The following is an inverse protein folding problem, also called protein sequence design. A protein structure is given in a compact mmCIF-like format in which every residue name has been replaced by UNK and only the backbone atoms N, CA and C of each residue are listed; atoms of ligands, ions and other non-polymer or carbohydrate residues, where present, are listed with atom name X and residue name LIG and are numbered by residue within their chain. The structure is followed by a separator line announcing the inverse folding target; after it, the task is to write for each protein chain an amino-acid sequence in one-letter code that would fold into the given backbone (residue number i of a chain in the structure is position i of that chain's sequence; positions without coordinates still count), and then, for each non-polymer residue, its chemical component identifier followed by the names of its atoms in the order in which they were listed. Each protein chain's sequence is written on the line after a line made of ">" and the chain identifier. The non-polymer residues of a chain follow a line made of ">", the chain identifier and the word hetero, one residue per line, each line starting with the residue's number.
data_IF_601980727897
#
_entry.id   IF_601980727897
#
_cell.length_a   1.000
_cell.length_b   1.000
_cell.length_c   1.000
_cell.angle_alpha   90.00
_cell.angle_beta   90.00
_cell.angle_gamma   90.00
#
_symmetry.space_group_name_H-M   'P 1'
#
loop_
_entity.id
_entity.type
_entity.pdbx_description
1 polymer ?
#
# COMPACT_ATOMS: atom_id res chain seq x y z
N UNK A 1 -11.28 -2.78 3.93
CA UNK A 1 -11.53 -1.44 3.74
C UNK A 1 -12.72 -0.62 3.50
N UNK A 2 -13.62 0.12 4.33
CA UNK A 2 -14.32 0.46 3.78
C UNK A 2 -14.07 1.47 2.55
N UNK A 3 -14.94 2.22 2.11
CA UNK A 3 -15.46 3.00 0.65
C UNK A 3 -15.03 4.86 1.13
N UNK A 4 -14.67 5.20 2.41
CA UNK A 4 -14.15 6.18 2.33
C UNK A 4 -12.44 6.10 2.22
N UNK A 5 -11.91 5.09 2.58
CA UNK A 5 -10.15 5.62 2.20
C UNK A 5 -10.13 5.88 0.79
N UNK A 6 -11.27 5.36 -0.56
CA UNK A 6 -10.71 5.49 -1.53
C UNK A 6 -10.88 6.86 -2.07
N UNK A 7 -11.98 7.64 -1.78
CA UNK A 7 -11.78 9.00 -1.75
C UNK A 7 -10.24 9.81 -1.40
N UNK A 8 -9.93 9.70 0.21
CA UNK A 8 -9.46 10.23 0.65
C UNK A 8 -7.77 10.06 -0.44
N UNK A 9 -7.49 8.96 -0.64
CA UNK A 9 -6.27 8.45 -2.03
C UNK A 9 -6.22 9.26 -2.80
N UNK A 10 -7.36 9.83 -3.43
CA UNK A 10 -7.41 10.24 -4.70
C UNK A 10 -7.30 11.87 -4.42
N UNK A 11 -7.57 12.41 -2.90
CA UNK A 11 -7.42 13.82 -2.75
C UNK A 11 -5.64 14.01 -2.17
N UNK A 12 -5.37 12.50 -2.13
CA UNK A 12 -4.06 12.73 -1.73
C UNK A 12 -2.45 13.38 -2.46
N UNK A 13 -2.05 14.01 -2.50
CA UNK A 13 -0.96 14.65 -3.41
C UNK A 13 0.68 13.07 -4.10
N UNK A 14 0.66 12.94 -5.14
CA UNK A 14 1.50 11.97 -5.57
C UNK A 14 2.87 11.52 -4.49
N UNK A 15 2.96 12.56 -4.18
CA UNK A 15 4.32 12.36 -3.22
C UNK A 15 3.99 11.37 -1.67
N UNK A 16 2.74 11.60 -1.40
CA UNK A 16 2.22 11.24 -0.18
C UNK A 16 2.20 9.65 -0.74
N UNK A 17 1.51 9.40 -2.07
CA UNK A 17 1.51 7.97 -2.00
C UNK A 17 2.87 6.98 -2.08
N UNK A 18 3.90 7.51 -2.42
CA UNK A 18 5.08 7.66 -3.37
C UNK A 18 5.42 6.87 -1.54
N UNK A 19 5.60 8.01 -0.57
CA UNK A 19 6.56 7.85 0.35
C UNK A 19 5.31 6.54 1.09
N UNK A 20 4.40 6.28 1.04
CA UNK A 20 3.21 5.33 1.70
C UNK A 20 3.83 3.79 1.30
N UNK A 21 3.72 3.73 0.10
CA UNK A 21 4.89 2.94 -1.22
C UNK A 21 5.74 2.31 -0.49
N UNK A 22 6.93 3.50 -0.26
CA UNK A 22 8.17 2.99 0.21
C UNK A 22 8.40 2.40 1.39
N UNK A 23 7.65 3.14 2.37
CA UNK A 23 7.09 2.47 4.01
C UNK A 23 7.06 1.15 4.32
N UNK A 24 5.64 0.99 3.13
CA UNK A 24 5.03 -0.23 2.92
C UNK A 24 5.46 -1.29 2.38
N UNK A 25 6.60 -1.16 1.51
CA UNK A 25 7.65 -2.10 1.21
C UNK A 25 8.49 -2.70 2.25
N UNK A 26 9.15 -1.29 2.93
CA UNK A 26 9.96 -2.11 4.42
C UNK A 26 8.97 -2.89 5.33
N UNK A 27 8.15 -2.51 5.81
CA UNK A 27 7.10 -2.96 6.35
C UNK A 27 6.94 -4.48 5.86
N UNK A 28 6.72 -4.82 4.79
CA UNK A 28 5.99 -5.66 4.01
C UNK A 28 7.94 -6.73 4.08
N UNK A 29 9.00 -5.93 3.89
CA UNK A 29 9.94 -7.00 4.28
C UNK A 29 10.26 -7.26 5.22
N UNK A 30 10.53 -6.56 6.23
CA UNK A 30 10.43 -7.15 7.83
C UNK A 30 9.24 -8.57 8.16
N UNK A 31 7.72 -8.48 7.48
CA UNK A 31 7.14 -9.01 7.75
C UNK A 31 7.44 -10.63 7.03
N UNK A 32 7.62 -10.34 5.91
CA UNK A 32 8.25 -11.31 4.83
C UNK A 32 9.36 -12.08 5.88
N UNK A 33 10.67 -11.44 6.74
CA UNK A 33 11.41 -12.18 7.64
C UNK A 33 10.97 -13.11 8.54
N UNK A 34 9.97 -12.26 9.35
CA UNK A 34 9.33 -12.75 10.37
C UNK A 34 8.57 -13.95 9.86
N UNK A 35 7.44 -13.81 9.07
CA UNK A 35 7.09 -14.85 8.32
C UNK A 35 7.95 -16.14 8.36
N UNK A 36 9.04 -16.00 7.67
CA UNK A 36 9.90 -16.83 7.43
C UNK A 36 10.36 -17.66 8.59
N UNK A 37 10.65 -16.66 9.51
CA UNK A 37 11.08 -17.13 10.56
C UNK A 37 10.09 -18.05 11.86
N UNK A 38 8.90 -17.93 10.92
CA UNK A 38 7.44 -18.73 11.70
C UNK A 38 6.72 -18.14 12.86
N UNK A 39 7.16 -16.82 13.08
CA UNK A 39 6.75 -15.88 14.24
C UNK A 39 5.89 -15.24 14.11
N UNK A 40 5.14 -15.17 12.73
CA UNK A 40 3.83 -14.12 12.41
C UNK A 40 2.82 -14.73 12.16
N UNK A 41 1.92 -14.46 13.27
CA UNK A 41 0.35 -14.52 13.37
C UNK A 41 -0.66 -14.59 12.42
N UNK A 42 -0.30 -12.86 12.35
CA UNK A 42 -1.03 -12.42 11.36
C UNK A 42 -0.78 -12.28 9.74
N UNK A 43 -0.64 -13.47 9.15
CA UNK A 43 -0.92 -13.42 7.67
C UNK A 43 -1.59 -12.56 6.55
N UNK A 44 -2.86 -12.33 7.98
CA UNK A 44 -4.02 -11.13 7.12
C UNK A 44 -3.65 -10.02 6.89
N UNK A 45 -2.53 -9.12 7.98
CA UNK A 45 -2.22 -7.92 7.68
C UNK A 45 -1.28 -7.77 6.43
N UNK A 46 -0.57 -8.87 6.06
CA UNK A 46 0.53 -9.05 4.86
C UNK A 46 -0.72 -8.76 4.02
N UNK A 47 -1.34 -9.50 3.70
CA UNK A 47 -2.23 -9.41 2.21
C UNK A 47 -3.12 -8.03 2.03
N UNK A 48 -3.98 -7.69 3.64
CA UNK A 48 -3.96 -6.13 3.30
C UNK A 48 -3.42 -5.10 3.03
N UNK A 49 -1.93 -5.28 3.38
CA UNK A 49 -1.03 -4.06 3.08
C UNK A 49 -0.43 -4.63 1.98
N UNK A 50 -0.17 -5.96 1.14
CA UNK A 50 -0.03 -6.00 -0.46
C UNK A 50 -1.07 -5.21 -0.95
N UNK A 51 -2.48 -5.57 -0.79
CA UNK A 51 -3.67 -4.99 -1.26
C UNK A 51 -3.89 -3.76 -1.37
N UNK A 52 -3.34 -2.38 -0.01
CA UNK A 52 -3.64 -1.35 -0.18
C UNK A 52 -2.36 -0.73 -0.85
N UNK A 53 -0.94 -1.04 -1.31
CA UNK A 53 0.15 -0.71 -2.26
C UNK A 53 -0.18 -0.72 -3.43
N UNK A 54 -1.05 -1.87 -3.77
CA UNK A 54 -1.34 -2.06 -5.24
C UNK A 54 -2.66 -0.85 -5.85
N UNK A 55 -3.05 -0.84 -4.68
CA UNK A 55 -4.29 0.47 -4.85
C UNK A 55 -3.74 1.80 -5.37
N UNK A 56 -2.63 2.12 -4.11
CA UNK A 56 -2.48 3.09 -4.12
C UNK A 56 -1.47 3.84 -5.39
N UNK A 57 -0.60 2.39 -5.92
CA UNK A 57 0.15 2.63 -7.05
C UNK A 57 -1.18 2.83 -8.57
N UNK A 58 -2.39 1.96 -8.30
CA UNK A 58 -3.23 2.56 -9.57
C UNK A 58 -3.07 3.65 -9.53
N UNK A 59 -4.03 4.18 -8.38
CA UNK A 59 -4.12 5.67 -7.93
C UNK A 59 -3.24 6.87 -8.40
N UNK A 60 -1.68 6.71 -8.21
CA UNK A 60 -1.00 7.39 -8.47
C UNK A 60 -0.69 7.34 -10.47
N UNK A 61 -0.75 5.91 -11.04
CA UNK A 61 -0.65 5.75 -12.43
C UNK A 61 -1.92 6.40 -13.17
N UNK A 62 -3.58 6.11 -12.62
CA UNK A 62 -4.44 7.38 -12.99
C UNK A 62 -4.27 8.59 -12.89
N UNK A 63 -3.56 9.03 -11.57
CA UNK A 63 -3.65 10.74 -11.82
C UNK A 63 -2.22 11.04 -13.01
N UNK A 64 -1.35 10.15 -13.25
CA UNK A 64 -0.58 10.30 -14.19
C UNK A 64 -0.84 10.22 -15.90
N UNK A 65 -2.40 9.20 -15.80
CA UNK A 65 -3.09 9.46 -16.98
C UNK A 65 -3.93 10.07 -17.48
N UNK A 66 -4.19 11.40 -16.37
CA UNK A 66 -5.19 12.19 -16.61
C UNK A 66 -4.76 13.26 -16.98
N UNK A 67 -3.25 13.60 -16.75
CA UNK A 67 -2.38 14.92 -17.11
C UNK A 67 -1.75 14.58 -18.71
N UNK A 68 -2.20 13.46 -19.22
CA UNK A 68 -1.64 13.53 -20.94
C UNK A 68 -3.52 13.45 -21.79
#
# INVERSE_FOLDING_TARGET
>A
MKKKEIQDLKSKPKAELLNFVKEGRERLRVLRFDLAAGKVKDVTELRSMRKDLARALTFIKQADKQEK
#
